data_IF_927234229071
#
_entry.id   IF_927234229071
#
_cell.length_a   1.000
_cell.length_b   1.000
_cell.length_c   1.000
_cell.angle_alpha   90.00
_cell.angle_beta   90.00
_cell.angle_gamma   90.00
#
_symmetry.space_group_name_H-M   'P 1'
#
loop_
_entity.id
_entity.type
_entity.pdbx_description
1 polymer ?
#
# COMPACT_ATOMS: atom_id res chain seq x y z
N UNK A 1 4.78 -35.20 -57.68
CA UNK A 1 4.53 -34.50 -56.77
C UNK A 1 4.12 -35.11 -55.85
N UNK A 2 4.97 -34.79 -54.35
CA UNK A 2 4.61 -35.24 -52.98
C UNK A 2 4.36 -34.79 -52.17
N UNK A 3 3.07 -35.36 -50.97
CA UNK A 3 2.06 -35.12 -49.92
C UNK A 3 3.05 -34.32 -48.62
N UNK A 4 4.43 -34.85 -48.64
CA UNK A 4 5.00 -34.30 -47.69
C UNK A 4 5.32 -32.89 -47.51
N UNK A 5 5.51 -31.89 -48.68
CA UNK A 5 5.84 -30.63 -48.55
C UNK A 5 5.09 -29.92 -48.19
N UNK A 6 3.44 -30.07 -48.95
CA UNK A 6 2.48 -28.97 -47.91
C UNK A 6 2.70 -28.84 -46.67
N UNK A 7 2.69 -29.87 -45.96
CA UNK A 7 2.76 -29.91 -44.13
C UNK A 7 3.94 -29.03 -43.57
N UNK A 8 4.97 -29.12 -44.07
CA UNK A 8 6.34 -27.85 -43.91
C UNK A 8 5.72 -26.43 -44.42
N UNK A 9 5.29 -26.37 -45.28
CA UNK A 9 4.56 -24.56 -45.31
C UNK A 9 3.88 -24.63 -44.57
N UNK A 10 2.47 -25.31 -44.23
CA UNK A 10 1.62 -24.81 -43.16
C UNK A 10 2.36 -24.61 -42.04
N UNK A 11 3.20 -25.51 -41.44
CA UNK A 11 3.70 -25.26 -39.83
C UNK A 11 4.74 -23.89 -40.12
N UNK A 12 5.85 -23.94 -41.24
CA UNK A 12 6.34 -22.69 -41.30
C UNK A 12 5.44 -21.45 -41.36
N UNK A 13 4.20 -21.32 -41.60
CA UNK A 13 3.13 -20.07 -41.84
C UNK A 13 2.76 -19.79 -40.51
N UNK A 14 2.61 -20.88 -40.09
CA UNK A 14 1.68 -20.73 -38.84
C UNK A 14 2.59 -20.12 -37.89
N UNK A 15 3.80 -20.57 -37.17
CA UNK A 15 4.42 -20.05 -36.67
C UNK A 15 5.41 -18.85 -37.14
N UNK A 16 5.34 -17.80 -38.39
CA UNK A 16 5.67 -16.84 -38.57
C UNK A 16 4.34 -15.80 -38.76
N UNK A 17 3.41 -16.35 -38.69
CA UNK A 17 2.13 -15.94 -38.27
C UNK A 17 1.82 -15.14 -36.46
N UNK A 18 2.34 -16.66 -36.11
CA UNK A 18 2.26 -16.31 -34.77
C UNK A 18 3.23 -15.32 -34.37
N UNK A 19 4.46 -15.32 -35.28
CA UNK A 19 6.15 -14.54 -34.58
C UNK A 19 5.50 -13.00 -35.26
N UNK A 20 4.48 -12.86 -36.35
CA UNK A 20 4.77 -11.40 -36.67
C UNK A 20 3.59 -10.91 -36.44
N UNK A 21 2.34 -11.25 -36.03
CA UNK A 21 1.34 -10.63 -34.57
C UNK A 21 2.48 -9.98 -33.66
N UNK A 22 2.76 -8.71 -34.01
CA UNK A 22 2.99 -7.97 -32.38
C UNK A 22 1.60 -8.29 -31.55
N UNK A 23 1.99 -9.29 -30.75
CA UNK A 23 0.96 -9.13 -29.52
C UNK A 23 1.54 -7.56 -29.19
N UNK A 24 0.97 -6.54 -29.31
CA UNK A 24 0.79 -5.35 -28.84
C UNK A 24 0.64 -5.14 -27.63
N UNK A 25 1.60 -6.03 -26.62
CA UNK A 25 1.42 -5.94 -25.15
C UNK A 25 1.99 -4.25 -25.00
N UNK A 26 0.61 -3.32 -25.22
CA UNK A 26 -0.01 -2.09 -24.19
C UNK A 26 0.49 -2.74 -23.19
N UNK A 27 1.61 -2.80 -22.26
CA UNK A 27 1.44 -2.57 -21.10
C UNK A 27 0.93 -1.03 -21.08
N UNK A 28 -0.25 -1.39 -20.23
CA UNK A 28 -0.16 0.20 -19.87
C UNK A 28 0.10 1.05 -19.17
N UNK A 29 0.73 2.25 -20.04
CA UNK A 29 1.74 3.05 -20.02
C UNK A 29 1.22 3.46 -18.46
N UNK A 30 2.88 3.42 -17.69
CA UNK A 30 2.41 3.74 -16.64
C UNK A 30 2.39 5.19 -16.24
N UNK A 31 1.15 5.70 -15.14
CA UNK A 31 0.77 6.66 -15.00
C UNK A 31 2.00 7.90 -15.48
N UNK A 32 1.90 9.00 -16.20
CA UNK A 32 2.84 10.16 -15.91
C UNK A 32 2.63 11.47 -15.31
N UNK A 33 2.34 11.65 -14.08
CA UNK A 33 1.91 12.58 -13.04
C UNK A 33 2.79 13.24 -13.26
N UNK A 34 2.62 14.69 -14.32
CA UNK A 34 3.68 15.95 -14.32
C UNK A 34 4.17 16.32 -12.87
N UNK A 35 2.93 16.33 -11.66
CA UNK A 35 3.37 17.04 -10.40
C UNK A 35 3.94 16.06 -9.47
N UNK A 36 4.41 14.81 -9.82
CA UNK A 36 5.42 13.84 -9.54
C UNK A 36 7.01 14.05 -9.63
N UNK A 37 7.26 14.25 -8.72
CA UNK A 37 8.99 14.99 -9.00
C UNK A 37 10.12 14.48 -7.44
N UNK A 38 10.98 14.54 -7.89
CA UNK A 38 12.30 13.79 -7.37
C UNK A 38 12.48 15.28 -6.44
N UNK A 39 12.32 15.26 -4.67
CA UNK A 39 12.89 16.04 -3.70
C UNK A 39 13.78 17.02 -4.27
N UNK A 40 14.93 16.30 -4.98
CA UNK A 40 15.81 17.10 -5.27
C UNK A 40 15.40 18.25 -6.28
N UNK A 41 14.34 18.47 -6.80
CA UNK A 41 13.67 19.72 -7.91
C UNK A 41 13.25 20.75 -7.16
N UNK A 42 12.80 20.10 -6.03
CA UNK A 42 12.18 20.92 -4.63
C UNK A 42 13.34 22.40 -4.33
N UNK A 43 12.13 23.45 -4.38
CA UNK A 43 12.83 24.66 -3.90
C UNK A 43 13.05 24.77 -2.42
N UNK A 44 14.16 25.05 -1.81
CA UNK A 44 14.56 25.46 -0.75
C UNK A 44 13.55 25.79 0.55
N UNK A 45 12.54 26.48 0.18
CA UNK A 45 11.24 26.74 0.59
C UNK A 45 10.15 26.84 -0.12
N UNK A 46 8.98 26.46 0.16
CA UNK A 46 7.89 26.39 -0.44
C UNK A 46 6.54 26.83 0.92
N UNK A 47 5.56 27.12 0.18
CA UNK A 47 4.15 27.00 0.93
C UNK A 47 2.92 26.46 0.06
N UNK A 48 2.34 25.94 1.02
CA UNK A 48 0.98 25.15 0.79
C UNK A 48 0.09 25.41 1.86
N UNK A 49 -1.47 25.40 1.12
CA UNK A 49 -2.30 25.55 2.47
C UNK A 49 -2.70 23.98 3.19
N UNK A 50 -2.11 22.66 2.50
CA UNK A 50 -2.35 21.52 2.85
C UNK A 50 -0.64 20.73 2.73
N UNK A 51 -0.06 20.65 3.98
CA UNK A 51 1.16 19.60 3.77
C UNK A 51 0.80 17.83 4.02
N UNK A 52 0.92 17.04 3.28
CA UNK A 52 0.60 15.61 3.76
C UNK A 52 1.61 14.73 3.93
N UNK A 53 2.64 14.23 5.06
CA UNK A 53 3.66 13.96 4.62
C UNK A 53 3.15 11.87 4.98
N UNK A 54 4.26 11.78 3.92
CA UNK A 54 3.39 9.92 3.40
C UNK A 54 2.30 9.69 2.72
N UNK A 55 2.41 9.56 1.59
CA UNK A 55 2.32 9.14 0.10
C UNK A 55 1.89 7.79 0.40
N UNK A 56 0.97 7.73 0.80
CA UNK A 56 0.78 6.14 1.44
C UNK A 56 -0.75 5.89 1.24
N UNK A 57 -1.24 4.63 1.69
CA UNK A 57 -2.79 4.37 1.14
C UNK A 57 -3.88 4.93 1.71
N UNK A 58 -3.28 6.26 2.76
CA UNK A 58 -4.23 7.35 3.64
C UNK A 58 -3.90 8.39 2.39
N UNK A 59 -2.84 8.79 2.47
CA UNK A 59 -2.16 9.45 1.79
C UNK A 59 -2.59 10.19 0.67
N UNK A 60 -1.92 9.27 -0.34
CA UNK A 60 -2.78 9.61 -1.61
C UNK A 60 -4.06 9.89 -2.05
N UNK A 61 -5.46 8.92 -1.44
CA UNK A 61 -6.14 9.73 -1.87
C UNK A 61 -7.04 11.06 -1.28
N UNK A 62 -6.35 11.24 0.46
CA UNK A 62 -6.52 12.10 1.24
C UNK A 62 -6.15 13.51 0.06
N UNK A 63 -5.09 13.65 -0.05
CA UNK A 63 -4.02 14.43 -1.03
C UNK A 63 -4.69 14.92 -2.52
N UNK A 64 -5.46 14.32 -3.15
CA UNK A 64 -6.41 14.12 -4.31
C UNK A 64 -7.08 15.12 -4.20
N UNK A 65 -8.32 14.55 -2.73
CA UNK A 65 -9.00 15.25 -2.50
C UNK A 65 -8.92 16.45 -2.17
N UNK A 66 -7.81 16.88 -1.49
CA UNK A 66 -7.60 18.19 -0.94
C UNK A 66 -7.21 19.04 -2.21
N UNK A 67 -6.61 18.60 -3.36
CA UNK A 67 -6.16 19.03 -4.14
C UNK A 67 -6.91 19.75 -5.21
N UNK A 68 -8.61 19.18 -5.10
CA UNK A 68 -9.62 20.07 -6.01
C UNK A 68 -9.97 21.46 -5.26
N UNK A 69 -9.53 21.65 -4.05
CA UNK A 69 -9.98 22.73 -3.83
C UNK A 69 -8.74 23.96 -3.11
N UNK A 70 -7.63 23.23 -3.10
CA UNK A 70 -6.68 23.72 -2.19
C UNK A 70 -5.26 23.37 -2.44
N UNK A 71 -3.91 24.07 -2.53
CA UNK A 71 -2.90 24.12 -3.25
C UNK A 71 -2.29 22.73 -2.03
N UNK A 72 -1.91 21.45 -2.32
CA UNK A 72 -1.42 20.04 -1.54
C UNK A 72 0.13 19.86 -1.84
N UNK A 73 0.84 19.95 -1.16
CA UNK A 73 2.37 19.19 -0.93
C UNK A 73 2.22 18.24 -0.38
N UNK A 74 2.68 16.89 -1.03
CA UNK A 74 2.45 15.76 -0.50
C UNK A 74 4.36 15.25 -0.60
N UNK A 75 4.61 14.68 0.90
CA UNK A 75 6.35 14.41 0.72
C UNK A 75 6.25 12.51 1.27
N UNK A 76 7.03 12.29 0.14
CA UNK A 76 6.95 10.43 0.46
C UNK A 76 8.34 9.99 0.36
N UNK A 77 8.61 9.29 1.27
CA UNK A 77 9.99 9.05 1.33
C UNK A 77 10.72 8.21 0.12
N UNK A 78 10.10 7.44 -0.13
CA UNK A 78 9.95 6.25 -1.00
C UNK A 78 10.08 6.94 -2.68
N UNK A 79 10.27 5.55 -3.48
CA UNK A 79 10.08 6.14 -4.85
C UNK A 79 9.28 6.32 -5.56
N UNK A 80 9.41 5.99 -6.52
CA UNK A 80 8.08 5.64 -7.58
C UNK A 80 7.22 4.42 -7.56
N UNK A 81 6.53 3.60 -7.61
CA UNK A 81 5.73 2.12 -8.14
C UNK A 81 6.03 2.19 -9.48
N UNK A 82 6.04 2.87 -10.30
CA UNK A 82 5.55 3.04 -11.57
C UNK A 82 7.05 3.12 -12.44
N UNK A 83 8.68 2.66 -12.05
CA UNK A 83 9.76 3.29 -12.73
C UNK A 83 10.03 1.11 -12.80
N UNK A 84 9.33 0.37 -12.68
CA UNK A 84 9.30 -0.99 -12.48
C UNK A 84 7.95 -2.04 -12.39
N UNK A 85 7.14 -1.28 -13.47
CA UNK A 85 5.84 -1.79 -13.07
C UNK A 85 5.57 -3.53 -12.78
N UNK A 86 6.53 -4.41 -13.62
CA UNK A 86 6.46 -5.55 -13.74
C UNK A 86 6.94 -6.20 -12.32
N UNK A 87 7.87 -5.50 -11.77
CA UNK A 87 8.20 -5.88 -10.13
C UNK A 87 6.76 -6.08 -9.41
N UNK A 88 5.75 -5.35 -9.51
CA UNK A 88 4.90 -5.09 -8.74
C UNK A 88 3.54 -6.06 -8.87
N UNK A 89 3.45 -6.72 -9.84
CA UNK A 89 2.50 -7.74 -10.52
C UNK A 89 2.36 -8.72 -9.56
N UNK A 90 1.03 -9.69 -9.78
CA UNK A 90 0.74 -10.69 -8.58
C UNK A 90 1.91 -11.57 -8.26
N UNK A 91 2.34 -11.93 -9.59
CA UNK A 91 3.41 -13.33 -9.73
C UNK A 91 4.43 -12.77 -8.56
N UNK A 92 5.14 -11.46 -8.46
CA UNK A 92 6.40 -11.42 -7.72
C UNK A 92 5.87 -10.54 -6.83
N UNK A 93 4.76 -10.73 -5.92
CA UNK A 93 4.15 -10.19 -4.77
C UNK A 93 5.26 -10.16 -3.71
N UNK A 94 5.69 -12.12 -3.22
CA UNK A 94 6.80 -11.84 -2.11
C UNK A 94 8.12 -11.98 -2.65
N UNK A 95 8.72 -11.65 -3.85
CA UNK A 95 9.75 -11.68 -4.01
C UNK A 95 10.10 -10.17 -3.93
N UNK A 96 9.03 -9.26 -4.28
CA UNK A 96 8.81 -7.43 -3.56
C UNK A 96 8.84 -7.12 -2.46
N UNK A 97 7.92 -8.24 -1.81
CA UNK A 97 7.72 -8.29 -0.12
C UNK A 97 9.26 -8.14 0.76
N UNK A 98 10.09 -9.11 0.05
CA UNK A 98 11.52 -9.49 0.80
C UNK A 98 12.85 -9.24 -0.32
N UNK A 99 12.52 -7.92 -0.88
CA UNK A 99 13.24 -7.16 -1.59
C UNK A 99 13.99 -6.71 -0.58
N UNK A 100 15.47 -7.21 -0.68
CA UNK A 100 16.51 -6.16 -0.17
C UNK A 100 17.29 -5.36 -0.34
N UNK A 101 17.31 -5.04 -1.92
CA UNK A 101 18.13 -4.40 -2.56
C UNK A 101 17.92 -2.80 -2.31
N UNK A 102 18.99 -2.46 -2.73
CA UNK A 102 18.76 -0.78 -2.15
C UNK A 102 17.94 -0.04 -2.84
N UNK A 103 16.98 -0.33 -3.76
CA UNK A 103 15.81 -0.06 -4.99
C UNK A 103 14.63 -0.71 -4.40
N UNK A 104 14.58 -1.48 -3.04
CA UNK A 104 13.29 -2.11 -2.50
C UNK A 104 12.07 -0.94 -2.18
N UNK A 105 10.81 -1.20 -2.55
CA UNK A 105 9.96 -0.73 -2.16
C UNK A 105 9.21 -1.09 -0.50
N UNK A 106 10.16 -2.18 -0.01
CA UNK A 106 9.55 -2.90 1.56
C UNK A 106 11.11 -2.69 2.23
N UNK A 107 10.51 -2.71 3.54
CA UNK A 107 11.22 -1.46 4.52
C UNK A 107 11.21 -3.13 5.66
N UNK A 108 12.09 -4.36 5.63
CA UNK A 108 12.10 -5.05 7.05
C UNK A 108 12.20 -4.43 8.11
N UNK A 109 11.77 -5.42 9.19
CA UNK A 109 12.45 -4.81 10.70
C UNK A 109 11.71 -5.94 11.38
N UNK A 110 12.49 -6.09 12.59
CA UNK A 110 11.72 -6.83 13.31
C UNK A 110 11.23 -6.73 14.87
N UNK A 111 10.33 -7.04 15.52
CA UNK A 111 9.68 -6.24 16.71
C UNK A 111 10.19 -7.13 17.48
N UNK A 112 10.00 -6.18 19.07
CA UNK A 112 10.98 -6.67 20.24
C UNK A 112 10.61 -8.01 20.56
N UNK A 113 9.63 -8.54 20.33
CA UNK A 113 9.05 -10.17 20.44
C UNK A 113 9.73 -11.19 19.49
N UNK A 114 10.48 -10.71 18.11
CA UNK A 114 10.86 -11.29 17.40
C UNK A 114 10.31 -11.33 15.96
N UNK A 115 9.02 -10.84 16.31
CA UNK A 115 8.49 -11.53 14.80
C UNK A 115 8.82 -10.43 13.60
N UNK A 116 9.33 -10.91 12.31
CA UNK A 116 9.76 -10.44 11.35
C UNK A 116 8.45 -9.48 10.62
N UNK A 117 8.37 -8.43 10.37
CA UNK A 117 7.62 -7.55 9.49
C UNK A 117 8.15 -6.41 8.53
N UNK A 118 7.42 -6.04 7.57
CA UNK A 118 8.00 -4.99 6.60
C UNK A 118 6.89 -3.79 6.38
N UNK A 119 7.51 -2.99 6.25
CA UNK A 119 6.55 -1.76 5.71
C UNK A 119 6.66 -1.06 4.62
N UNK A 120 6.02 -0.51 3.68
CA UNK A 120 6.35 0.46 2.60
C UNK A 120 7.68 1.68 2.83
N UNK A 121 7.93 1.83 1.38
CA UNK A 121 8.86 3.08 1.44
C UNK A 121 8.62 3.25 -0.19
N UNK A 122 7.82 3.26 -0.86
CA UNK A 122 7.21 3.67 -1.81
C UNK A 122 6.05 4.51 -2.22
N UNK A 123 6.00 5.65 -2.86
CA UNK A 123 4.49 6.09 -3.62
C UNK A 123 3.30 5.00 -3.57
N UNK A 124 2.38 5.11 -2.32
CA UNK A 124 1.24 4.06 -2.32
C UNK A 124 1.68 3.31 -1.41
N UNK A 125 2.23 3.38 -0.82
CA UNK A 125 2.28 3.04 0.36
C UNK A 125 1.55 1.56 0.29
N UNK A 126 1.37 0.94 1.90
CA UNK A 126 0.80 -0.78 1.77
C UNK A 126 0.31 -1.19 0.59
N UNK A 127 0.04 -0.61 0.11
CA UNK A 127 -0.89 -1.22 -1.06
C UNK A 127 0.23 -1.30 -2.54
N UNK A 128 0.76 -0.79 -2.66
CA UNK A 128 2.35 -1.48 -3.55
C UNK A 128 3.14 -2.71 -3.24
N UNK A 129 2.92 -2.52 -2.27
CA UNK A 129 3.79 -3.82 -1.63
C UNK A 129 2.65 -5.61 -1.02
N UNK A 130 1.07 -4.86 -0.47
CA UNK A 130 0.76 -6.10 0.27
C UNK A 130 0.26 -6.84 -0.94
N UNK A 131 -0.54 -7.85 -0.22
CA UNK A 131 -1.41 -9.32 -1.18
C UNK A 131 -2.39 -9.02 -1.88
N UNK A 132 -2.97 -7.65 -1.63
CA UNK A 132 -3.82 -7.23 -3.02
C UNK A 132 -5.35 -7.54 -2.51
N UNK A 133 -5.43 -7.91 -1.66
CA UNK A 133 -6.94 -8.30 -1.28
C UNK A 133 -7.83 -7.14 -0.58
N UNK A 134 -9.36 -7.14 -1.15
CA UNK A 134 -9.56 -5.54 -0.68
C UNK A 134 -11.08 -6.14 0.17
N UNK A 135 -11.22 -5.55 0.79
CA UNK A 135 -12.55 -5.48 1.60
C UNK A 135 -13.11 -4.48 2.40
N UNK A 136 -14.43 -3.90 2.62
CA UNK A 136 -15.15 -3.12 2.96
C UNK A 136 -14.45 -3.37 4.77
N UNK A 137 -14.76 -2.26 5.40
CA UNK A 137 -14.91 -3.00 7.20
C UNK A 137 -15.83 -3.27 7.43
N UNK A 138 -16.08 -3.90 9.36
CA UNK A 138 -17.10 -3.91 9.62
C UNK A 138 -17.97 -2.96 9.75
N UNK A 139 -19.44 -3.19 9.28
CA UNK A 139 -20.61 -2.47 9.82
C UNK A 139 -20.41 -1.59 11.17
N UNK A 140 -20.51 -2.85 11.66
CA UNK A 140 -20.83 -2.13 13.46
C UNK A 140 -19.23 -1.55 13.64
N UNK A 141 -18.13 -1.72 13.10
CA UNK A 141 -17.43 -0.87 13.40
C UNK A 141 -17.21 0.79 12.89
N UNK A 142 -17.43 0.29 11.63
CA UNK A 142 -18.13 1.76 10.93
C UNK A 142 -18.60 2.70 12.18
N UNK A 143 -19.87 1.94 12.65
CA UNK A 143 -21.36 2.90 13.50
C UNK A 143 -20.80 3.20 14.76
N UNK A 144 -19.47 1.87 15.47
CA UNK A 144 -18.89 2.52 16.82
C UNK A 144 -18.20 3.65 16.79
N UNK A 145 -17.32 4.05 15.45
CA UNK A 145 -17.01 5.07 15.73
C UNK A 145 -17.06 6.48 15.34
N UNK A 146 -18.57 6.52 15.03
CA UNK A 146 -19.24 7.24 14.94
C UNK A 146 -19.26 8.17 13.26
N UNK A 147 -18.56 7.06 12.60
CA UNK A 147 -18.54 7.94 11.16
C UNK A 147 -19.73 7.68 10.46
N UNK A 148 -19.98 9.10 9.15
CA UNK A 148 -20.83 8.93 8.52
C UNK A 148 -21.27 7.77 7.66
N UNK A 149 -21.99 6.70 8.13
CA UNK A 149 -22.61 5.30 6.87
C UNK A 149 -22.60 6.12 5.55
N UNK A 150 -23.16 7.11 4.85
CA UNK A 150 -23.26 6.96 3.97
C UNK A 150 -22.28 7.90 2.94
N UNK A 151 -21.52 9.07 3.78
CA UNK A 151 -20.14 9.60 3.51
C UNK A 151 -18.70 8.08 3.48
N UNK A 152 -19.24 7.31 4.16
CA UNK A 152 -17.99 5.69 4.19
C UNK A 152 -18.24 5.31 2.39
N UNK A 153 -19.56 5.24 2.49
CA UNK A 153 -19.62 4.50 1.26
C UNK A 153 -19.21 5.06 0.30
N UNK A 154 -19.62 6.65 0.21
CA UNK A 154 -19.56 6.81 -0.99
C UNK A 154 -17.55 6.81 -1.30
N UNK A 155 -16.79 7.06 -0.40
CA UNK A 155 -16.12 6.97 -0.14
C UNK A 155 -15.18 5.63 -0.64
N UNK A 156 -15.63 4.44 0.02
CA UNK A 156 -15.61 3.38 -1.02
C UNK A 156 -16.12 3.47 -2.37
N UNK A 157 -17.26 3.28 -3.03
CA UNK A 157 -17.19 3.46 -4.26
C UNK A 157 -16.40 4.88 -4.96
N UNK A 158 -15.96 5.62 -4.45
CA UNK A 158 -14.88 6.53 -5.43
C UNK A 158 -13.43 5.80 -5.48
N UNK A 159 -13.03 4.63 -4.32
CA UNK A 159 -11.54 3.85 -4.28
C UNK A 159 -12.05 3.07 -5.64
N UNK A 160 -12.54 2.31 -5.65
CA UNK A 160 -13.60 0.99 -6.44
C UNK A 160 -13.60 1.30 -7.90
N UNK A 161 -13.79 2.34 -8.07
CA UNK A 161 -13.74 2.60 -9.53
C UNK A 161 -12.55 2.24 -10.09
N UNK A 162 -11.29 2.68 -9.43
CA UNK A 162 -9.65 2.86 -9.75
C UNK A 162 -9.24 1.25 -9.31
N UNK A 163 -9.35 1.12 -7.75
CA UNK A 163 -8.21 0.16 -7.17
C UNK A 163 -9.04 -1.06 -7.49
N UNK A 164 -10.54 -1.50 -7.15
CA UNK A 164 -11.02 -2.80 -6.70
C UNK A 164 -11.51 -3.48 -8.29
N UNK A 165 -11.07 -4.67 -8.29
CA UNK A 165 -11.33 -5.99 -8.89
C UNK A 165 -12.13 -6.54 -8.53
N UNK A 166 -13.30 -7.59 -9.61
CA UNK A 166 -13.05 -8.59 -8.90
C UNK A 166 -12.38 -9.82 -9.23
N UNK A 167 -12.44 -10.47 -7.73
CA UNK A 167 -11.03 -11.71 -7.92
C UNK A 167 -11.56 -12.87 -9.17
N UNK A 168 -10.48 -13.40 -10.13
CA UNK A 168 -10.49 -14.39 -10.73
C UNK A 168 -10.28 -15.55 -9.46
N UNK A 169 -11.89 -16.23 -9.20
CA UNK A 169 -11.80 -17.84 -8.43
C UNK A 169 -10.74 -19.18 -9.30
N UNK A 170 -9.88 -19.34 -9.52
CA UNK A 170 -9.35 -20.13 -10.17
C UNK A 170 -9.62 -21.91 -9.39
N UNK A 171 -8.91 -22.63 -9.52
CA UNK A 171 -9.13 -24.08 -8.68
C UNK A 171 -8.46 -24.16 -7.38
N UNK A 172 -7.07 -23.82 -7.34
CA UNK A 172 -6.77 -23.40 -5.32
C UNK A 172 -7.70 -22.21 -4.75
N UNK A 173 -8.42 -21.30 -5.01
CA UNK A 173 -8.78 -20.83 -4.54
C UNK A 173 -10.63 -21.56 -4.23
N UNK A 174 -11.07 -22.13 -5.38
CA UNK A 174 -12.08 -22.88 -5.22
C UNK A 174 -12.16 -24.06 -4.15
N UNK A 175 -11.00 -24.96 -3.98
CA UNK A 175 -10.65 -25.99 -3.55
C UNK A 175 -10.63 -25.01 -1.95
N UNK A 176 -10.27 -24.09 -1.87
CA UNK A 176 -10.20 -23.42 -0.51
C UNK A 176 -11.58 -22.81 -0.04
N UNK A 177 -12.46 -22.57 -1.16
CA UNK A 177 -13.79 -22.24 -0.84
C UNK A 177 -14.09 -23.62 -0.07
N UNK A 178 -14.33 -24.63 -0.96
CA UNK A 178 -15.18 -25.90 -0.70
C UNK A 178 -14.60 -26.10 0.76
N UNK A 179 -13.66 -26.19 0.80
CA UNK A 179 -12.98 -26.69 1.99
C UNK A 179 -13.04 -26.08 3.39
N UNK A 180 -13.53 -24.44 3.33
CA UNK A 180 -13.60 -23.68 4.60
C UNK A 180 -15.03 -24.38 4.82
N UNK A 181 -16.07 -24.70 3.89
CA UNK A 181 -17.51 -24.87 4.13
C UNK A 181 -17.11 -26.24 4.11
N UNK A 182 -16.77 -26.88 3.98
CA UNK A 182 -16.88 -28.51 4.34
C UNK A 182 -16.62 -28.64 6.15
N UNK A 183 -15.50 -27.89 6.59
CA UNK A 183 -15.44 -27.14 8.12
C UNK A 183 -15.95 -26.37 8.59
N UNK A 184 -17.53 -26.27 7.85
CA UNK A 184 -18.47 -25.33 8.70
C UNK A 184 -18.01 -23.77 8.66
N UNK A 185 -17.36 -23.23 8.06
CA UNK A 185 -17.53 -21.77 8.31
C UNK A 185 -18.28 -21.14 6.74
N UNK A 186 -19.26 -20.86 7.59
CA UNK A 186 -20.48 -20.89 6.34
C UNK A 186 -21.37 -19.78 7.07
N UNK A 187 -22.54 -18.91 6.35
CA UNK A 187 -22.26 -19.19 4.67
C UNK A 187 -21.44 -19.05 3.40
N UNK A 188 -21.25 -19.84 2.74
CA UNK A 188 -21.20 -19.14 1.45
C UNK A 188 -21.66 -17.80 0.82
N UNK A 189 -20.96 -16.28 0.66
CA UNK A 189 -21.80 -15.50 1.02
C UNK A 189 -21.41 -14.86 -0.71
N UNK A 190 -20.80 -15.58 -1.72
CA UNK A 190 -20.28 -15.15 -2.85
C UNK A 190 -19.23 -14.50 -3.06
N UNK A 191 -18.77 -13.64 -4.31
CA UNK A 191 -18.77 -12.40 -4.26
C UNK A 191 -19.50 -10.74 -3.22
N UNK A 192 -18.62 -10.23 -2.61
CA UNK A 192 -18.82 -9.17 -1.75
C UNK A 192 -17.54 -8.36 -1.40
N UNK A 193 -17.95 -7.05 -1.38
CA UNK A 193 -16.79 -6.14 -0.59
C UNK A 193 -17.20 -6.46 0.73
N UNK A 194 -18.54 -6.49 1.27
CA UNK A 194 -18.54 -6.63 2.84
C UNK A 194 -17.55 -7.53 3.71
N UNK A 195 -17.14 -7.19 5.07
CA UNK A 195 -17.20 -7.77 6.20
C UNK A 195 -18.06 -8.76 6.66
N UNK A 196 -18.28 -9.57 6.63
CA UNK A 196 -18.97 -10.94 6.61
C UNK A 196 -18.98 -12.14 7.13
N UNK A 197 -19.37 -12.47 8.70
CA UNK A 197 -19.12 -14.24 8.71
C UNK A 197 -19.27 -14.83 7.53
N UNK A 198 -18.89 -16.51 7.34
CA UNK A 198 -18.92 -17.63 6.70
C UNK A 198 -17.50 -17.40 5.59
N UNK A 199 -18.29 -17.92 4.71
CA UNK A 199 -17.03 -18.16 3.41
C UNK A 199 -17.30 -17.15 2.59
N UNK A 200 -16.35 -16.05 2.02
CA UNK A 200 -16.26 -15.17 0.90
C UNK A 200 -15.36 -15.52 -0.21
N UNK A 201 -15.81 -14.63 -1.58
CA UNK A 201 -14.79 -14.53 -2.41
C UNK A 201 -14.50 -12.40 -2.17
N UNK A 202 -13.26 -11.98 -1.83
CA UNK A 202 -13.21 -10.42 -1.88
C UNK A 202 -13.21 -9.91 -3.18
N UNK A 203 -12.81 -8.85 -3.46
CA UNK A 203 -12.32 -7.72 -4.32
C UNK A 203 -10.84 -8.14 -4.57
N UNK A 204 -9.90 -7.95 -4.98
CA UNK A 204 -8.24 -8.00 -5.73
C UNK A 204 -8.31 -6.32 -6.21
N UNK A 205 -6.73 -6.10 -5.61
CA UNK A 205 -6.04 -4.43 -6.42
C UNK A 205 -5.21 -4.79 -7.74
N UNK A 206 -5.40 -6.10 -8.16
CA UNK A 206 -4.72 -6.37 -9.07
C UNK A 206 -5.72 -6.39 -10.28
N UNK A 207 -5.61 -6.29 -11.13
CA UNK A 207 -6.14 -6.69 -12.79
C UNK A 207 -6.31 -7.44 -13.57
N UNK A 208 -7.35 -7.75 -14.46
CA UNK A 208 -7.03 -8.89 -15.47
C UNK A 208 -6.05 -9.37 -15.89
N UNK A 209 -5.16 -8.36 -16.23
CA UNK A 209 -3.52 -8.75 -16.84
C UNK A 209 -2.84 -8.98 -15.31
N UNK A 210 -2.91 -9.40 -14.14
CA UNK A 210 -2.06 -9.53 -13.00
C UNK A 210 -1.61 -8.00 -12.78
N UNK A 211 -2.03 -6.99 -13.31
CA UNK A 211 -0.92 -6.03 -12.93
C UNK A 211 -1.63 -4.91 -11.59
N UNK A 212 -0.64 -5.11 -10.86
CA UNK A 212 -1.14 -4.06 -9.41
C UNK A 212 -1.35 -2.64 -9.98
N UNK A 213 -2.43 -2.46 -9.10
CA UNK A 213 -3.50 -0.78 -8.99
C UNK A 213 -2.96 -0.18 -7.27
N UNK A 214 -2.36 0.71 -7.43
CA UNK A 214 -2.03 0.87 -6.22
C UNK A 214 -2.91 2.38 -5.24
N UNK A 215 -3.07 2.91 -4.19
CA UNK A 215 -2.99 3.91 -3.75
C UNK A 215 -2.65 5.49 -4.58
N UNK A 216 -1.62 5.16 -4.93
CA UNK A 216 -1.01 6.29 -5.93
C UNK A 216 -1.79 6.67 -7.24
N UNK A 217 -2.56 5.61 -7.60
CA UNK A 217 -3.19 5.75 -9.11
C UNK A 217 -4.53 6.25 -9.02
N UNK A 218 -4.98 6.84 -7.61
CA UNK A 218 -6.18 7.62 -6.98
C UNK A 218 -5.51 9.04 -7.20
N UNK A 219 -4.46 9.46 -7.21
CA UNK A 219 -3.13 10.52 -7.61
C UNK A 219 -4.38 10.97 -9.11
N UNK A 220 -4.43 9.78 -10.12
CA UNK A 220 -5.19 10.72 -11.31
C UNK A 220 -6.62 11.73 -10.97
N UNK A 221 -7.19 11.51 -10.18
CA UNK A 221 -8.44 12.23 -9.07
C UNK A 221 -8.36 13.65 -9.22
N UNK A 222 -6.61 13.82 -8.89
CA UNK A 222 -5.89 15.02 -8.18
C UNK A 222 -6.18 16.30 -9.11
N UNK A 223 -6.19 17.61 -8.80
CA UNK A 223 -5.94 18.61 -9.87
C UNK A 223 -4.61 18.85 -10.03
N UNK A 224 -4.18 18.59 -10.84
CA UNK A 224 -2.63 18.40 -11.33
C UNK A 224 -1.83 20.35 -11.50
N UNK A 225 -3.05 21.32 -11.05
CA UNK A 225 -2.01 22.22 -11.10
C UNK A 225 -2.23 22.77 -9.37
N UNK A 226 -2.71 22.12 -8.54
CA UNK A 226 -2.79 22.27 -7.24
C UNK A 226 -2.28 21.46 -6.55
N UNK A 227 -1.41 19.79 -6.88
CA UNK A 227 -0.85 19.09 -6.12
C UNK A 227 0.86 19.18 -6.55
N UNK A 228 1.14 19.32 -5.77
CA UNK A 228 2.80 18.69 -5.91
C UNK A 228 3.09 17.31 -5.18
N UNK A 229 4.09 16.54 -5.83
CA UNK A 229 3.99 15.17 -4.64
C UNK A 229 6.14 15.41 -5.29
N UNK A 230 6.87 14.88 -4.07
CA UNK A 230 8.40 15.34 -3.98
C UNK A 230 8.17 13.59 -3.36
N UNK A 231 9.31 12.82 -4.34
CA UNK A 231 9.48 11.45 -4.12
C UNK A 231 11.06 11.60 -3.16
N UNK A 232 11.58 10.65 -2.55
CA UNK A 232 12.95 10.28 -2.12
C UNK A 232 12.53 11.69 -1.21
N UNK A 233 11.48 12.10 -0.48
CA UNK A 233 11.63 13.67 0.47
C UNK A 233 11.28 12.85 2.52
N UNK A 234 12.63 12.53 2.50
CA UNK A 234 12.35 12.28 3.95
C UNK A 234 12.52 13.34 4.95
N UNK A 235 10.91 13.59 5.67
CA UNK A 235 10.30 14.22 6.99
C UNK A 235 11.39 14.00 8.07
N UNK A 236 12.23 15.27 8.76
CA UNK A 236 12.40 14.42 9.86
C UNK A 236 11.69 15.18 10.97
N UNK A 237 11.37 16.47 11.06
CA UNK A 237 10.55 17.23 11.72
C UNK A 237 9.38 18.13 11.46
N UNK A 238 7.92 17.91 12.28
CA UNK A 238 7.12 19.48 12.38
C UNK A 238 7.49 20.50 13.19
N UNK A 239 7.43 22.09 12.45
CA UNK A 239 8.19 23.21 12.98
C UNK A 239 7.00 23.43 13.42
N UNK A 240 6.76 24.03 14.70
CA UNK A 240 6.07 24.53 15.92
C UNK A 240 6.29 25.86 16.31
N UNK A 241 4.90 27.07 16.64
CA UNK A 241 5.13 28.28 17.10
C UNK A 241 4.82 27.94 18.38
N UNK A 242 5.36 28.38 19.39
CA UNK A 242 5.05 28.61 21.16
C UNK A 242 4.96 29.71 20.78
N UNK A 243 3.43 30.13 21.39
CA UNK A 243 2.86 31.13 21.74
C UNK A 243 2.97 31.14 23.26
N UNK A 244 3.35 31.82 24.12
CA UNK A 244 3.86 31.55 25.53
C UNK A 244 2.08 31.16 26.41
N UNK A 245 1.98 29.35 26.75
CA UNK A 245 1.13 29.22 27.43
C UNK A 245 0.23 29.00 26.78
N UNK A 246 0.08 28.72 25.32
CA UNK A 246 -1.42 28.66 24.46
C UNK A 246 -0.51 27.69 23.67
N UNK A 247 -1.72 26.41 22.99
CA UNK A 247 -1.34 25.03 22.44
C UNK A 247 -0.68 25.25 21.07
N UNK A 248 0.14 24.57 20.80
CA UNK A 248 1.12 25.00 19.96
C UNK A 248 0.46 24.77 18.59
N UNK A 249 1.09 25.62 17.71
CA UNK A 249 0.51 25.84 16.42
C UNK A 249 1.19 24.97 14.98
N UNK A 250 1.20 23.51 14.57
CA UNK A 250 2.36 23.28 13.13
C UNK A 250 2.38 24.43 12.17
N UNK A 251 3.37 24.85 12.02
CA UNK A 251 3.53 26.13 10.78
C UNK A 251 4.42 25.41 9.78
N UNK A 252 4.73 24.20 9.70
CA UNK A 252 5.83 23.72 8.94
C UNK A 252 6.24 22.26 9.16
N UNK A 253 7.11 21.84 7.45
CA UNK A 253 7.91 20.58 8.44
C UNK A 253 9.56 20.77 7.39
N UNK A 254 10.31 20.31 7.78
CA UNK A 254 11.57 19.99 7.35
C UNK A 254 12.03 18.90 6.85
N UNK A 255 12.41 18.51 5.94
CA UNK A 255 13.18 17.48 5.03
C UNK A 255 14.08 17.29 4.50
N UNK A 256 14.26 16.05 4.28
CA UNK A 256 16.06 16.11 3.26
C UNK A 256 15.82 15.22 1.92
N UNK A 257 16.41 15.42 1.11
CA UNK A 257 15.92 15.03 -0.07
C UNK A 257 17.46 13.62 -0.23
N UNK A 258 17.21 13.01 -1.52
CA UNK A 258 18.18 11.48 -1.49
C UNK A 258 19.96 12.34 -1.94
N UNK A 259 19.70 14.14 -1.59
CA UNK A 259 21.20 14.59 -1.88
C UNK A 259 21.72 15.13 -0.89
N UNK A 260 21.04 14.69 0.49
CA UNK A 260 21.47 15.50 1.90
C UNK A 260 20.47 16.81 2.13
N UNK A 261 20.40 17.85 0.62
CA UNK A 261 20.00 18.94 1.06
C UNK A 261 18.94 19.15 1.98
N UNK A 262 18.80 19.88 3.04
CA UNK A 262 17.88 20.05 3.54
C UNK A 262 16.24 20.94 3.08
N UNK A 263 15.04 20.79 2.92
CA UNK A 263 14.31 21.79 2.58
C UNK A 263 13.37 21.93 3.73
N UNK A 264 12.60 23.52 3.34
CA UNK A 264 11.64 23.75 4.40
C UNK A 264 10.52 23.79 3.73
N UNK A 265 9.05 23.01 4.30
CA UNK A 265 7.42 23.31 3.47
C UNK A 265 6.52 23.99 4.75
N UNK A 266 6.51 25.66 3.90
CA UNK A 266 5.38 26.34 5.46
C UNK A 266 3.87 25.86 4.95
N UNK A 267 3.38 26.33 6.03
CA UNK A 267 1.57 26.44 6.14
C UNK A 267 1.62 27.83 4.94
N UNK A 268 0.40 28.32 4.54
CA UNK A 268 -0.48 29.71 3.84
C UNK A 268 -0.78 29.71 5.12
N UNK A 269 -0.88 31.49 5.11
CA UNK A 269 -1.67 31.71 6.71
C UNK A 269 -2.90 31.84 6.38
N UNK A 270 -3.45 30.83 5.87
CA UNK A 270 -5.08 30.73 5.89
C UNK A 270 -5.26 29.77 7.25
N UNK A 271 -6.73 29.88 7.99
CA UNK A 271 -6.94 29.11 9.13
C UNK A 271 -6.88 27.85 9.18
N UNK A 272 -7.62 27.41 7.42
CA UNK A 272 -7.68 25.95 7.38
C UNK A 272 -6.55 24.70 6.82
N UNK A 273 -5.66 25.96 6.86
CA UNK A 273 -4.27 25.29 6.32
C UNK A 273 -3.82 24.15 7.39
N UNK A 274 -3.45 23.29 6.98
CA UNK A 274 -2.65 21.97 7.98
C UNK A 274 -1.95 21.14 7.35
N UNK A 275 -1.03 20.29 8.65
CA UNK A 275 -0.09 18.87 8.27
C UNK A 275 -0.77 18.11 8.55
N UNK A 276 -0.72 17.08 7.90
CA UNK A 276 -1.66 16.04 8.23
C UNK A 276 -0.46 14.53 8.21
N UNK A 277 -0.13 13.82 9.13
CA UNK A 277 0.77 13.04 9.58
C UNK A 277 -0.06 11.74 8.43
N UNK A 278 0.88 10.89 8.11
CA UNK A 278 -0.16 9.99 6.94
C UNK A 278 1.02 8.93 7.03
N UNK A 279 2.00 8.98 7.82
CA UNK A 279 3.70 8.23 7.71
C UNK A 279 3.25 6.81 7.94
N UNK A 280 1.99 6.04 8.15
CA UNK A 280 1.28 4.75 8.81
C UNK A 280 1.61 4.48 10.56
N UNK A 281 1.59 2.98 10.90
CA UNK A 281 1.76 2.79 12.24
C UNK A 281 2.59 3.21 13.27
N UNK A 282 4.17 2.87 12.36
CA UNK A 282 5.12 2.87 12.86
C UNK A 282 6.17 4.40 12.65
N UNK A 283 5.64 4.92 11.32
CA UNK A 283 6.25 6.09 10.90
C UNK A 283 5.57 7.15 11.29
N UNK A 284 4.31 6.86 11.72
CA UNK A 284 3.79 8.42 12.23
C UNK A 284 4.12 8.90 14.08
N UNK A 285 4.13 7.67 14.91
CA UNK A 285 4.56 7.95 16.36
C UNK A 285 6.01 8.55 15.99
N UNK A 286 6.73 7.70 15.37
CA UNK A 286 8.02 8.54 15.40
C UNK A 286 8.68 9.84 15.21
N UNK A 287 7.98 10.36 13.83
CA UNK A 287 7.72 11.81 13.33
C UNK A 287 7.17 12.53 14.38
N UNK A 288 5.98 12.37 15.42
CA UNK A 288 5.57 13.02 16.25
C UNK A 288 6.68 13.46 17.35
N UNK A 289 7.00 12.36 17.84
CA UNK A 289 7.91 12.16 18.89
C UNK A 289 9.32 12.80 18.54
N UNK A 290 10.22 12.64 17.33
CA UNK A 290 11.35 13.66 16.78
C UNK A 290 10.66 14.67 16.52
N UNK A 291 9.22 15.31 16.13
CA UNK A 291 9.05 16.82 16.46
C UNK A 291 8.47 17.19 17.79
N UNK A 292 8.80 16.78 19.06
CA UNK A 292 8.78 17.01 20.06
C UNK A 292 7.44 16.62 21.01
N UNK A 293 6.33 16.03 19.99
CA UNK A 293 4.96 15.46 20.95
C UNK A 293 5.13 14.03 21.05
N UNK A 294 5.32 13.64 22.72
CA UNK A 294 5.23 12.35 23.12
C UNK A 294 5.42 12.51 24.32
N UNK A 295 5.45 11.10 24.77
CA UNK A 295 5.90 11.13 26.58
C UNK A 295 7.23 12.00 26.97
N UNK A 296 6.78 13.21 27.67
CA UNK A 296 7.76 14.05 27.99
C UNK A 296 9.33 13.46 28.40
N UNK A 297 8.86 12.70 29.90
CA UNK A 297 10.06 11.81 30.15
C UNK A 297 10.75 11.12 29.47
N UNK A 298 10.24 10.23 28.10
CA UNK A 298 11.15 9.40 27.02
C UNK A 298 12.00 10.25 26.13
N UNK A 299 11.37 11.62 25.69
CA UNK A 299 11.77 12.39 24.50
C UNK A 299 12.39 13.27 25.48
N UNK A 300 12.60 13.76 26.99
CA UNK A 300 13.63 14.48 27.80
C UNK A 300 14.88 13.58 27.92
N UNK A 301 14.76 12.06 28.31
CA UNK A 301 15.78 11.53 27.90
C UNK A 301 16.59 11.08 26.58
N UNK A 302 15.93 11.44 25.56
CA UNK A 302 16.78 11.57 24.34
C UNK A 302 17.48 12.65 24.39
N UNK A 303 17.20 13.99 24.56
CA UNK A 303 17.51 15.53 24.75
C UNK A 303 16.80 15.75 23.60
N UNK A 304 15.20 15.37 23.41
CA UNK A 304 14.50 16.14 22.25
C UNK A 304 13.61 17.10 22.87
N UNK A 305 13.28 18.46 22.62
CA UNK A 305 12.60 19.37 23.48
C UNK A 305 11.36 19.24 23.16
N UNK A 306 10.39 18.98 24.36
CA UNK A 306 9.24 18.94 24.01
C UNK A 306 8.57 19.84 23.77
N UNK A 307 7.86 19.61 22.48
CA UNK A 307 6.30 20.94 22.47
C UNK A 307 4.96 20.49 23.02
N UNK A 308 4.89 19.21 23.08
CA UNK A 308 3.74 18.82 23.80
C UNK A 308 4.25 17.21 24.28
N UNK A 309 3.70 17.32 25.91
CA UNK A 309 3.50 16.29 26.53
C UNK A 309 1.64 15.21 25.85
N UNK A 310 2.41 14.24 25.49
CA UNK A 310 1.15 13.60 24.87
C UNK A 310 1.58 11.78 25.28
N UNK A 311 1.23 10.79 26.24
CA UNK A 311 1.52 9.77 26.63
C UNK A 311 1.49 9.22 25.79
N UNK A 312 0.54 9.10 25.28
CA UNK A 312 -0.04 7.54 24.12
C UNK A 312 0.44 7.89 22.95
N UNK A 313 1.34 8.93 22.34
CA UNK A 313 1.86 8.47 21.33
C UNK A 313 2.93 7.66 21.58
N UNK A 314 2.88 6.80 19.98
CA UNK A 314 3.77 5.12 19.88
C UNK A 314 3.04 3.96 21.03
N UNK A 315 2.75 4.58 21.95
CA UNK A 315 1.42 3.52 23.15
C UNK A 315 0.55 2.60 22.23
N UNK A 316 0.14 1.86 22.27
CA UNK A 316 -1.41 0.66 22.03
C UNK A 316 -0.89 0.44 20.87
N UNK A 317 0.31 -0.01 20.05
CA UNK A 317 0.67 -0.50 18.95
C UNK A 317 0.24 -1.98 18.80
N UNK A 318 -0.88 -2.69 17.48
CA UNK A 318 -1.35 -3.67 18.09
C UNK A 318 -0.94 -4.55 16.25
N UNK A 319 -0.54 -5.68 16.07
CA UNK A 319 -0.40 -6.30 14.94
C UNK A 319 -1.23 -7.71 14.99
N UNK A 320 -2.00 -8.08 14.00
CA UNK A 320 -2.78 -9.18 13.77
C UNK A 320 -1.90 -10.21 14.52
N UNK A 321 -2.17 -11.61 15.18
CA UNK A 321 -1.53 -12.84 14.84
C UNK A 321 -1.76 -13.16 14.23
N UNK A 322 -0.48 -13.58 12.87
CA UNK A 322 -0.85 -14.81 11.97
C UNK A 322 -0.05 -16.12 11.71
N UNK A 323 -0.71 -17.20 12.20
CA UNK A 323 -0.46 -18.71 11.77
C UNK A 323 -0.45 -19.19 10.67
N UNK A 324 0.46 -20.01 10.33
CA UNK A 324 0.81 -20.35 8.48
C UNK A 324 0.99 -21.89 8.71
N UNK A 325 -0.19 -22.54 8.14
CA UNK A 325 0.50 -23.74 7.29
C UNK A 325 0.32 -24.15 5.92
N UNK A 326 1.92 -25.03 6.15
CA UNK A 326 2.54 -24.90 4.59
C UNK A 326 1.99 -26.52 4.06
N UNK A 327 1.08 -26.62 3.14
CA UNK A 327 0.48 -27.74 2.73
C UNK A 327 1.70 -27.89 1.27
N UNK A 328 2.14 -28.75 1.52
CA UNK A 328 3.14 -29.10 -0.16
C UNK A 328 2.48 -30.28 -1.07
N UNK A 329 2.13 -29.73 -2.39
CA UNK A 329 1.59 -30.19 -3.29
C UNK A 329 2.47 -31.05 -4.24
N UNK A 330 2.05 -32.28 -4.05
CA UNK A 330 3.09 -33.19 -5.16
C UNK A 330 2.03 -32.71 -6.74
N UNK A 331 1.54 -32.13 -7.15
CA UNK A 331 1.01 -31.29 -8.49
C UNK A 331 1.76 -30.14 -8.04
N UNK A 332 2.27 -29.56 -9.28
CA UNK A 332 2.01 -27.94 -9.55
C UNK A 332 0.99 -27.41 -9.67
N UNK A 333 0.87 -26.30 -8.23
CA UNK A 333 -0.69 -25.65 -8.48
C UNK A 333 -0.50 -24.04 -8.74
N UNK A 334 -1.59 -23.61 -9.54
CA UNK A 334 -1.34 -22.01 -10.07
C UNK A 334 -0.65 -21.20 -8.92
N UNK A 335 -0.06 -19.92 -9.31
CA UNK A 335 0.20 -18.96 -8.66
C UNK A 335 -1.06 -18.10 -8.27
N UNK A 336 -1.64 -17.82 -7.11
CA UNK A 336 -3.13 -17.44 -6.56
C UNK A 336 -2.22 -16.75 -5.40
N UNK A 337 -3.17 -15.66 -5.27
CA UNK A 337 -2.91 -14.50 -3.95
C UNK A 337 -3.86 -14.44 -3.47
N UNK A 338 -4.28 -14.16 -2.28
CA UNK A 338 -5.42 -13.94 -1.74
C UNK A 338 -6.99 -14.06 -2.54
N UNK A 339 -7.83 -14.76 -2.79
CA UNK A 339 -9.32 -13.87 -3.43
C UNK A 339 -10.64 -14.69 -2.36
N UNK A 340 -10.26 -16.06 -1.28
CA UNK A 340 -11.44 -17.01 -1.37
C UNK A 340 -11.12 -16.21 0.67
N UNK A 341 -11.92 -16.12 1.39
CA UNK A 341 -11.52 -15.90 2.51
C UNK A 341 -12.89 -16.68 3.90
N UNK A 342 -12.44 -17.48 4.65
CA UNK A 342 -13.64 -17.66 6.05
C UNK A 342 -13.05 -16.54 7.38
N UNK A 343 -14.85 -16.17 7.33
CA UNK A 343 -14.26 -15.47 8.56
C UNK A 343 -15.34 -16.24 9.59
N UNK A 344 -14.72 -16.47 10.98
CA UNK A 344 -15.27 -17.74 11.66
C UNK A 344 -16.44 -16.96 12.72
N UNK A 345 -17.53 -17.45 13.47
CA UNK A 345 -17.90 -16.81 14.04
C UNK A 345 -17.54 -16.47 15.60
N UNK A 346 -15.74 -16.90 16.18
CA UNK A 346 -15.11 -15.89 16.97
C UNK A 346 -14.32 -15.10 16.20
N UNK A 347 -14.47 -14.64 15.25
CA UNK A 347 -13.82 -13.82 14.34
C UNK A 347 -12.44 -13.98 14.01
N UNK A 348 -12.35 -15.03 13.47
CA UNK A 348 -11.02 -15.45 13.10
C UNK A 348 -11.15 -15.49 11.36
N UNK A 349 -9.90 -15.24 11.06
CA UNK A 349 -9.93 -14.92 9.95
C UNK A 349 -9.10 -15.88 9.27
N UNK A 350 -9.18 -16.50 8.06
CA UNK A 350 -8.99 -17.81 7.34
C UNK A 350 -8.40 -17.09 5.90
N UNK A 351 -6.83 -17.13 5.19
CA UNK A 351 -6.92 -16.73 3.89
C UNK A 351 -5.95 -17.61 3.33
N UNK A 352 -5.82 -17.95 2.35
CA UNK A 352 -4.60 -19.01 1.48
C UNK A 352 -4.13 -18.46 0.62
N UNK A 353 -3.02 -18.49 0.28
CA UNK A 353 -2.01 -18.46 -1.23
C UNK A 353 -1.68 -19.65 -1.78
N UNK A 354 -1.12 -19.61 -2.86
CA UNK A 354 -0.38 -20.64 -3.44
C UNK A 354 0.69 -20.25 -4.62
N UNK A 355 1.45 -21.35 -5.32
CA UNK A 355 2.62 -21.29 -5.97
C UNK A 355 3.58 -20.51 -5.53
N UNK A 356 3.92 -21.01 -4.21
CA UNK A 356 5.46 -20.31 -4.06
C UNK A 356 6.46 -21.42 -4.66
N UNK A 357 7.04 -20.99 -5.96
CA UNK A 357 7.84 -21.83 -6.52
C UNK A 357 9.27 -21.99 -5.50
N UNK A 358 10.19 -22.93 -5.24
CA UNK A 358 11.35 -23.55 -4.74
C UNK A 358 12.40 -22.61 -4.81
N UNK A 359 12.54 -21.58 -5.43
CA UNK A 359 13.58 -21.05 -6.09
C UNK A 359 13.88 -19.36 -4.66
N UNK A 360 11.83 -19.08 -5.25
CA UNK A 360 11.43 -17.96 -4.11
C UNK A 360 11.66 -18.58 -3.02
N UNK A 361 11.40 -20.00 -2.24
CA UNK A 361 11.26 -20.18 -1.26
C UNK A 361 12.45 -20.15 -0.72
N UNK A 362 14.13 -19.95 -1.30
CA UNK A 362 15.45 -20.31 -0.75
C UNK A 362 15.93 -18.82 -0.83
N UNK A 363 15.08 -17.61 -1.61
CA UNK A 363 15.21 -16.57 -1.48
C UNK A 363 14.77 -16.14 0.03
N UNK A 364 14.09 -16.70 0.08
CA UNK A 364 13.13 -15.96 1.10
C UNK A 364 12.67 -16.86 2.47
N UNK A 365 13.49 -17.76 2.65
CA UNK A 365 13.94 -18.91 3.83
C UNK A 365 14.39 -18.32 4.62
N UNK A 366 15.16 -17.61 5.28
CA UNK A 366 15.82 -16.17 6.19
C UNK A 366 14.61 -15.67 7.38
N UNK A 367 13.62 -15.62 6.20
CA UNK A 367 12.88 -14.80 6.75
C UNK A 367 11.32 -15.39 7.13
N UNK A 368 11.47 -16.53 6.76
CA UNK A 368 10.33 -17.39 7.72
C UNK A 368 10.41 -17.99 8.65
N UNK A 369 9.53 -18.21 9.52
CA UNK A 369 9.77 -18.93 11.01
C UNK A 369 10.44 -20.31 10.69
N UNK A 370 11.92 -20.70 10.79
CA UNK A 370 12.12 -22.07 10.93
C UNK A 370 11.35 -22.93 11.46
N UNK A 371 10.76 -23.79 11.57
CA UNK A 371 9.53 -24.78 11.82
C UNK A 371 11.03 -26.11 12.40
#
# INVERSE_FOLDING_TARGET
MDRGSWKFLTAFLVVVVCALHPYSCRAEKAPNYSFVKEATSAPQVSYHAYIVVGGGTAGCPLAATLSEKANVLVLERGGSPYTNPSRTDKANFLLQLYDTSSQSNSQHFISEDGVHSNRAQVLGGGTAINAGFYSHADPEFIKELGFDEALVGDSYQWVEKKLAFESPVLQWQSAVRDGLLEAGVRPYNRFTYDHIKGTKVGATIFDRNDHRHTAADLLEYADPTNIKVYLHATVHNIIFTQSGGSRPKATGVIYEDASGVKHKAFLTKDSKSEIIVSTGAVGSPQLLMLSGIGPANKLNSLGIKVVMDQPMVGQNMADNAMNCLFVPSPLPVEVSLISTVGITQSGNYIEAISGMNLPSLGEIAQFLPLA
#
